data_IF_704078456009
#
_entry.id   IF_704078456009
#
_cell.length_a   1.000
_cell.length_b   1.000
_cell.length_c   1.000
_cell.angle_alpha   90.00
_cell.angle_beta   90.00
_cell.angle_gamma   90.00
#
_symmetry.space_group_name_H-M   'P 1'
#
loop_
_entity.id
_entity.type
_entity.pdbx_description
1 polymer ?
#
# COMPACT_ATOMS: atom_id res chain seq x y z
N UNK A 1 16.26 5.97 4.82
CA UNK A 1 15.87 7.49 5.48
C UNK A 1 17.53 7.69 5.28
N UNK A 2 17.82 8.66 5.30
CA UNK A 2 19.44 9.59 5.36
C UNK A 2 19.20 9.81 6.67
N UNK A 3 18.82 10.25 7.52
CA UNK A 3 19.38 9.79 9.05
C UNK A 3 19.54 8.64 9.35
N UNK A 4 18.82 7.84 9.06
CA UNK A 4 18.88 6.47 10.00
C UNK A 4 20.59 5.86 9.07
N UNK A 5 20.88 5.97 7.74
CA UNK A 5 21.96 5.87 7.08
C UNK A 5 23.63 6.34 7.85
N UNK A 6 23.16 7.79 8.33
CA UNK A 6 23.97 8.68 8.83
C UNK A 6 24.53 8.36 10.28
N UNK A 7 23.67 7.58 10.84
CA UNK A 7 24.06 7.20 12.14
C UNK A 7 23.42 7.95 12.80
N UNK A 8 22.72 9.16 12.77
CA UNK A 8 22.07 10.36 13.48
C UNK A 8 20.69 9.57 14.29
N UNK A 9 20.32 9.23 13.52
CA UNK A 9 19.13 8.02 14.53
C UNK A 9 19.19 6.81 14.63
N UNK A 10 19.06 6.10 15.26
CA UNK A 10 19.10 4.54 15.78
C UNK A 10 17.73 3.80 15.23
N UNK A 11 16.59 4.50 14.85
CA UNK A 11 15.33 4.00 14.42
C UNK A 11 14.38 4.84 13.54
N UNK A 12 13.95 4.26 12.77
CA UNK A 12 12.86 5.06 12.46
C UNK A 12 11.59 4.59 11.95
N UNK A 13 10.26 5.46 11.97
CA UNK A 13 9.52 4.52 11.41
C UNK A 13 8.55 5.56 10.58
N UNK A 14 7.50 4.45 10.12
CA UNK A 14 6.76 5.07 8.74
C UNK A 14 7.59 4.78 7.45
N UNK A 15 8.65 3.95 7.60
CA UNK A 15 9.67 3.35 6.29
C UNK A 15 8.70 2.34 5.40
N UNK A 16 8.57 2.28 4.62
CA UNK A 16 8.59 1.62 3.16
C UNK A 16 9.31 0.73 2.95
N UNK A 17 9.26 -0.38 3.48
CA UNK A 17 10.08 -1.74 3.55
C UNK A 17 10.47 -2.58 2.41
N UNK A 18 9.61 -2.19 1.10
CA UNK A 18 9.91 -2.40 -0.32
C UNK A 18 10.65 -1.38 -1.06
N UNK A 19 10.74 -0.04 -0.04
CA UNK A 19 11.63 0.94 -0.65
C UNK A 19 12.83 1.10 0.07
N UNK A 20 12.89 1.37 1.55
CA UNK A 20 13.81 2.01 2.03
C UNK A 20 14.91 0.77 2.35
N UNK A 21 14.34 -0.41 2.64
CA UNK A 21 15.39 -1.07 2.71
C UNK A 21 16.38 -1.80 1.61
N UNK A 22 15.43 -1.63 0.12
CA UNK A 22 16.84 -1.16 -1.11
C UNK A 22 17.40 -0.29 -1.32
N UNK A 23 17.04 0.93 -1.22
CA UNK A 23 17.87 2.14 -0.61
C UNK A 23 18.99 1.75 -0.04
N UNK A 24 18.77 1.51 1.20
CA UNK A 24 20.01 0.87 2.50
C UNK A 24 21.16 -0.16 1.51
N UNK A 25 20.32 -0.98 0.78
CA UNK A 25 21.40 -2.00 0.56
C UNK A 25 22.02 -1.29 -0.69
N UNK A 26 21.56 -0.52 -1.54
CA UNK A 26 22.58 0.28 -2.86
C UNK A 26 23.08 1.16 -2.35
N UNK A 27 23.11 1.94 -0.96
CA UNK A 27 23.82 2.39 -0.27
C UNK A 27 25.11 1.82 0.46
N UNK A 28 24.98 0.36 0.54
CA UNK A 28 25.77 -0.27 1.01
C UNK A 28 25.74 -0.26 2.52
N UNK A 29 24.64 -0.08 3.31
CA UNK A 29 23.90 -0.20 4.56
C UNK A 29 23.36 -1.32 5.43
N UNK A 30 23.19 -1.88 5.75
CA UNK A 30 22.38 -2.99 6.43
C UNK A 30 21.34 -2.43 6.92
N UNK A 31 20.21 -2.79 6.75
CA UNK A 31 18.94 -2.21 7.16
C UNK A 31 18.26 -3.74 7.77
N UNK A 32 17.78 -3.50 9.19
CA UNK A 32 16.28 -4.26 9.66
C UNK A 32 15.17 -3.86 9.48
N UNK A 33 14.31 -4.05 9.43
CA UNK A 33 12.85 -3.86 9.15
C UNK A 33 12.01 -4.69 10.23
N UNK A 34 11.24 -4.62 11.19
CA UNK A 34 10.43 -4.69 12.30
C UNK A 34 9.08 -5.02 11.32
N UNK A 35 8.17 -5.96 11.01
CA UNK A 35 6.98 -5.94 10.56
C UNK A 35 6.09 -5.82 10.97
N UNK A 36 5.39 -5.13 11.26
CA UNK A 36 4.40 -4.65 11.99
C UNK A 36 3.06 -5.51 12.40
N UNK A 37 2.64 -6.68 10.84
CA UNK A 37 2.33 -7.69 11.67
C UNK A 37 2.47 -8.57 12.04
N UNK A 38 4.17 -8.84 12.19
CA UNK A 38 5.07 -9.59 12.86
C UNK A 38 4.71 -9.42 14.89
N UNK A 39 4.53 -8.07 14.89
CA UNK A 39 4.47 -7.30 16.07
C UNK A 39 3.17 -6.94 16.48
N UNK A 40 2.08 -7.13 16.32
CA UNK A 40 1.04 -8.12 16.73
C UNK A 40 0.04 -6.81 16.02
N UNK A 41 0.29 -5.86 15.32
CA UNK A 41 -0.63 -5.20 14.79
C UNK A 41 -1.13 -6.21 13.68
N UNK A 42 -2.66 -6.09 13.59
CA UNK A 42 -3.69 -6.73 12.78
C UNK A 42 -3.28 -6.10 10.93
N UNK A 43 -3.18 -7.20 9.98
CA UNK A 43 -3.39 -6.71 8.48
C UNK A 43 -4.14 -5.69 8.40
N UNK A 44 -3.78 -4.59 7.34
CA UNK A 44 -4.76 -3.47 7.44
C UNK A 44 -4.31 -3.24 5.66
N UNK A 45 -5.44 -2.63 5.09
CA UNK A 45 -5.21 -1.96 3.88
C UNK A 45 -4.49 -0.56 3.83
N UNK A 46 -3.34 -0.35 3.42
CA UNK A 46 -2.86 0.35 4.00
C UNK A 46 -2.61 1.85 2.98
N UNK A 47 -2.81 1.53 1.70
CA UNK A 47 -3.38 2.49 0.51
C UNK A 47 -5.07 2.48 0.01
N UNK A 48 -5.60 3.09 0.16
CA UNK A 48 -7.34 2.81 -0.20
C UNK A 48 -7.18 4.38 -0.65
N UNK A 49 -8.28 3.81 -1.73
CA UNK A 49 -9.22 5.17 -2.83
C UNK A 49 -10.12 5.99 -1.62
N UNK A 50 -10.37 6.67 -1.40
CA UNK A 50 -11.07 7.76 -1.00
C UNK A 50 -11.97 8.65 -2.12
N UNK A 51 -13.23 8.56 -1.23
CA UNK A 51 -14.49 9.37 -2.11
C UNK A 51 -15.10 10.19 -1.38
N UNK A 52 -16.00 11.61 -2.18
CA UNK A 52 -16.84 12.44 -1.45
C UNK A 52 -18.61 11.99 -0.96
N UNK A 53 -18.53 11.51 -0.10
CA UNK A 53 -19.90 10.99 -0.18
C UNK A 53 -21.10 11.54 -0.43
N UNK A 54 -21.02 12.52 -0.76
CA UNK A 54 -21.86 13.55 -1.15
C UNK A 54 -22.29 13.69 -2.63
N UNK A 55 -21.05 13.37 -3.20
CA UNK A 55 -21.31 13.64 -4.81
C UNK A 55 -20.87 12.17 -5.53
N UNK A 56 -21.06 10.71 -4.78
CA UNK A 56 -20.46 9.49 -5.36
C UNK A 56 -21.28 9.22 -6.54
N UNK A 57 -20.74 9.42 -7.59
CA UNK A 57 -20.91 8.38 -9.18
C UNK A 57 -20.83 7.44 -9.25
N UNK A 58 -21.40 6.32 -9.49
CA UNK A 58 -21.30 5.21 -9.06
C UNK A 58 -20.71 4.36 -10.33
N UNK A 59 -21.42 5.13 -11.48
CA UNK A 59 -21.03 4.60 -12.83
C UNK A 59 -19.17 4.69 -13.11
N UNK A 60 -18.78 6.35 -12.50
CA UNK A 60 -17.84 6.68 -12.78
C UNK A 60 -16.66 5.62 -12.12
N UNK A 61 -17.58 5.36 -10.93
CA UNK A 61 -16.30 4.43 -9.70
C UNK A 61 -16.12 3.33 -10.46
N UNK A 62 -17.59 2.78 -10.79
CA UNK A 62 -17.16 1.39 -11.21
C UNK A 62 -16.23 1.09 -12.51
N UNK A 63 -16.49 2.06 -13.20
CA UNK A 63 -15.34 2.00 -14.63
C UNK A 63 -13.99 2.56 -13.86
N UNK A 64 -13.52 2.98 -12.92
CA UNK A 64 -12.38 3.70 -12.44
C UNK A 64 -11.80 1.98 -11.68
N UNK A 65 -12.63 1.59 -11.03
CA UNK A 65 -12.41 0.56 -10.52
C UNK A 65 -11.62 -0.77 -11.23
N UNK A 66 -13.18 -0.87 -12.07
CA UNK A 66 -12.63 -2.18 -13.44
C UNK A 66 -10.81 -1.28 -14.57
N UNK A 67 -10.73 -0.33 -14.91
CA UNK A 67 -9.45 -0.17 -15.53
C UNK A 67 -8.41 -0.35 -13.99
N UNK A 68 -8.12 -0.25 -12.53
CA UNK A 68 -7.32 -0.49 -11.62
C UNK A 68 -7.27 -1.70 -11.90
N UNK A 69 -8.21 -2.81 -11.65
CA UNK A 69 -8.29 -4.40 -11.69
C UNK A 69 -7.76 -4.74 -12.75
N UNK A 70 -8.09 -4.10 -14.23
CA UNK A 70 -7.30 -4.44 -15.04
C UNK A 70 -5.65 -4.44 -15.43
N UNK A 71 -5.29 -3.08 -14.94
CA UNK A 71 -4.11 -2.61 -14.70
C UNK A 71 -3.16 -3.32 -13.99
N UNK A 72 -3.94 -3.71 -12.80
CA UNK A 72 -3.36 -4.85 -11.37
C UNK A 72 -2.61 -5.71 -12.25
N UNK A 73 -3.92 -6.43 -12.61
CA UNK A 73 -3.65 -8.05 -13.51
C UNK A 73 -3.43 -8.04 -14.65
N UNK A 74 -2.70 -6.74 -15.46
CA UNK A 74 -1.94 -7.05 -16.05
C UNK A 74 0.04 -6.68 -15.96
N UNK A 75 -0.07 -5.74 -14.71
CA UNK A 75 1.25 -5.35 -14.16
C UNK A 75 1.60 -7.05 -13.46
N UNK A 76 0.64 -7.73 -12.76
CA UNK A 76 1.25 -9.06 -12.29
C UNK A 76 1.62 -10.27 -13.46
N UNK A 77 0.72 -9.95 -14.41
CA UNK A 77 1.45 -11.43 -15.35
C UNK A 77 2.09 -10.60 -16.59
N UNK A 78 2.32 -9.05 -16.55
CA UNK A 78 3.48 -8.30 -17.53
C UNK A 78 4.46 -7.73 -16.25
N UNK A 79 5.15 -8.45 -15.56
CA UNK A 79 5.75 -7.27 -14.70
C UNK A 79 7.24 -6.41 -15.57
N UNK A 80 7.55 -7.30 -16.19
CA UNK A 80 8.88 -6.57 -16.90
C UNK A 80 8.52 -5.40 -18.20
N UNK A 81 7.43 -5.46 -18.76
CA UNK A 81 7.05 -4.95 -19.43
C UNK A 81 6.27 -3.57 -18.92
N UNK A 82 5.62 -3.75 -17.56
CA UNK A 82 4.85 -2.88 -16.72
C UNK A 82 5.89 -2.17 -16.23
N UNK A 83 7.07 -2.77 -15.76
CA UNK A 83 8.20 -1.78 -15.43
C UNK A 83 9.03 -1.09 -16.58
N UNK A 84 8.94 -0.95 -17.79
CA UNK A 84 9.13 -0.38 -18.81
C UNK A 84 8.86 0.94 -19.10
N UNK A 85 6.94 0.78 -18.95
CA UNK A 85 5.68 1.47 -19.29
C UNK A 85 6.15 2.72 -18.03
N UNK A 86 6.58 2.21 -16.65
CA UNK A 86 6.45 2.93 -15.77
C UNK A 86 7.75 3.75 -16.30
N UNK A 87 8.77 3.01 -15.95
CA UNK A 87 9.73 3.41 -16.20
C UNK A 87 10.37 4.98 -16.95
N UNK A 88 9.84 4.57 -18.27
CA UNK A 88 9.79 5.83 -19.24
C UNK A 88 8.85 6.88 -18.85
N UNK A 89 7.74 6.78 -18.19
CA UNK A 89 6.56 7.58 -18.03
C UNK A 89 7.51 9.15 -17.47
N UNK A 90 8.89 8.97 -17.03
CA UNK A 90 9.61 10.18 -16.22
C UNK A 90 11.24 9.59 -16.34
N UNK A 91 12.56 10.25 -16.28
CA UNK A 91 13.64 9.94 -16.38
C UNK A 91 14.15 9.67 -15.15
N UNK A 92 13.03 10.20 -14.40
CA UNK A 92 13.88 10.57 -12.60
C UNK A 92 13.35 8.54 -12.38
N UNK A 93 12.49 8.10 -13.03
CA UNK A 93 12.11 6.79 -12.56
C UNK A 93 12.83 5.96 -12.97
N UNK A 94 13.53 5.75 -14.21
CA UNK A 94 14.55 5.12 -14.45
C UNK A 94 15.37 4.93 -13.90
N UNK A 95 15.83 4.64 -12.80
CA UNK A 95 16.87 3.97 -11.83
C UNK A 95 16.57 3.11 -11.02
N UNK A 96 17.95 2.03 -10.62
CA UNK A 96 17.72 0.94 -9.61
C UNK A 96 16.93 0.60 -8.42
N UNK A 97 17.02 1.93 -7.91
CA UNK A 97 15.86 1.63 -6.99
C UNK A 97 14.63 1.67 -6.91
N UNK A 98 13.90 2.58 -7.51
CA UNK A 98 12.36 2.14 -8.77
C UNK A 98 12.49 0.85 -9.23
N UNK A 99 13.40 0.72 -9.45
CA UNK A 99 13.43 -1.00 -10.32
C UNK A 99 13.31 -2.05 -9.08
N UNK A 100 14.17 -1.89 -7.90
CA UNK A 100 13.79 -3.15 -6.92
C UNK A 100 12.56 -2.79 -6.30
N UNK A 101 12.08 -1.48 -5.84
CA UNK A 101 10.76 -1.12 -5.39
C UNK A 101 9.78 -1.74 -6.24
N UNK A 102 9.80 -1.29 -7.51
CA UNK A 102 8.67 -2.15 -8.22
C UNK A 102 8.34 -3.54 -8.01
N UNK A 103 9.10 -4.51 -8.29
CA UNK A 103 9.24 -5.68 -7.90
C UNK A 103 8.87 -6.42 -6.87
N UNK A 104 9.32 -5.54 -5.96
CA UNK A 104 8.80 -5.86 -4.37
C UNK A 104 7.73 -5.25 -3.95
N UNK A 105 7.08 -4.44 -4.74
CA UNK A 105 5.81 -4.45 -4.24
C UNK A 105 4.50 -5.00 -5.17
N UNK A 106 4.74 -5.20 -6.33
CA UNK A 106 3.83 -6.15 -7.19
C UNK A 106 3.08 -7.21 -6.48
N UNK A 107 3.70 -8.17 -5.80
CA UNK A 107 3.34 -9.32 -4.52
C UNK A 107 2.40 -8.66 -3.54
N UNK A 108 2.27 -6.71 -3.53
CA UNK A 108 1.48 -6.45 -2.26
C UNK A 108 0.40 -5.81 -2.80
N UNK A 109 -0.18 -6.09 -4.34
CA UNK A 109 -1.23 -5.28 -5.06
C UNK A 109 -1.93 -6.44 -4.53
N UNK A 110 -3.81 -5.50 -4.40
CA UNK A 110 -4.78 -6.15 -4.28
C UNK A 110 -4.99 -6.98 -5.39
N UNK A 111 -5.52 -8.08 -5.69
CA UNK A 111 -5.66 -9.02 -6.96
C UNK A 111 -7.04 -8.09 -7.51
N UNK A 112 -7.84 -8.00 -6.64
CA UNK A 112 -9.34 -7.09 -6.89
C UNK A 112 -9.29 -6.33 -6.29
N UNK A 113 -9.19 -4.73 -6.19
CA UNK A 113 -9.04 -3.64 -5.80
C UNK A 113 -10.48 -2.77 -5.31
N UNK A 114 -11.72 -3.42 -5.76
CA UNK A 114 -13.14 -3.62 -5.45
C UNK A 114 -13.60 -4.08 -4.38
N UNK A 115 -12.69 -5.32 -4.28
CA UNK A 115 -13.19 -6.02 -3.08
C UNK A 115 -12.92 -5.67 -1.65
N UNK A 116 -13.46 -5.67 -0.80
CA UNK A 116 -13.31 -4.94 0.18
C UNK A 116 -13.59 -6.57 1.13
N UNK A 117 -12.32 -6.25 2.28
CA UNK A 117 -12.66 -7.25 3.74
C UNK A 117 -12.99 -6.89 4.46
N UNK A 118 -14.34 -6.98 4.84
CA UNK A 118 -15.06 -6.59 6.26
C UNK A 118 -14.45 -7.33 7.14
N UNK A 119 -13.87 -8.21 7.23
CA UNK A 119 -13.51 -8.60 8.99
C UNK A 119 -12.04 -8.34 8.93
N UNK A 120 -11.20 -7.83 7.99
CA UNK A 120 -10.33 -7.03 7.88
C UNK A 120 -10.20 -5.87 8.99
N UNK A 121 -11.34 -5.06 8.15
CA UNK A 121 -11.54 -3.74 8.55
C UNK A 121 -12.15 -3.37 10.64
N UNK A 122 -12.89 -4.85 10.50
CA UNK A 122 -13.84 -5.54 11.90
C UNK A 122 -11.99 -5.47 13.27
N UNK A 123 -10.98 -6.31 12.62
CA UNK A 123 -10.24 -7.23 13.35
C UNK A 123 -9.40 -5.79 13.36
N UNK A 124 -8.80 -4.73 12.27
CA UNK A 124 -8.14 -3.51 12.57
C UNK A 124 -8.74 -2.58 13.64
N UNK A 125 -10.35 -2.36 13.44
CA UNK A 125 -11.01 -1.26 14.56
C UNK A 125 -10.83 -1.89 15.54
N UNK A 126 -11.00 -3.28 16.10
CA UNK A 126 -11.27 -3.80 17.31
C UNK A 126 -9.85 -3.92 18.11
N UNK A 127 -8.49 -3.64 17.32
CA UNK A 127 -7.13 -3.68 17.76
C UNK A 127 -7.24 -2.39 18.20
N UNK A 128 -7.46 -1.00 16.98
CA UNK A 128 -7.50 0.36 17.46
C UNK A 128 -8.34 0.74 18.82
N UNK A 129 -9.64 -0.13 19.36
CA UNK A 129 -10.18 0.16 20.08
C UNK A 129 -9.41 -0.15 21.14
N UNK A 130 -8.93 -1.49 21.48
CA UNK A 130 -8.94 -2.34 22.73
C UNK A 130 -6.90 -1.24 23.04
N UNK A 131 -6.57 -1.12 21.54
CA UNK A 131 -5.31 -0.06 22.00
C UNK A 131 -5.48 1.44 22.46
N UNK A 132 -6.68 1.77 22.56
CA UNK A 132 -7.49 2.99 23.11
C UNK A 132 -7.32 4.14 21.82
N UNK A 133 -6.98 3.81 20.94
CA UNK A 133 -6.40 4.96 19.50
C UNK A 133 -7.74 5.30 19.12
N UNK A 134 -8.93 4.63 19.21
CA UNK A 134 -10.14 4.93 18.80
C UNK A 134 -11.06 5.23 20.36
N UNK A 135 -12.10 5.90 20.53
CA UNK A 135 -13.11 6.01 21.42
C UNK A 135 -14.12 5.11 21.41
N UNK A 136 -14.38 4.95 20.55
CA UNK A 136 -15.55 3.61 19.90
C UNK A 136 -15.54 3.33 18.43
N UNK A 137 -16.34 2.30 18.35
CA UNK A 137 -16.28 1.71 16.68
C UNK A 137 -17.24 2.04 15.79
N UNK A 138 -17.07 1.67 14.64
CA UNK A 138 -18.20 2.63 13.70
C UNK A 138 -18.86 0.94 13.06
N UNK A 139 -19.80 1.45 12.53
CA UNK A 139 -20.40 0.49 11.53
C UNK A 139 -19.47 0.53 10.61
N UNK A 140 -19.03 -0.88 9.45
CA UNK A 140 -18.73 -1.18 8.94
C UNK A 140 -18.78 -0.08 7.28
N UNK A 141 -19.89 -0.39 7.62
CA UNK A 141 -20.67 0.51 6.04
C UNK A 141 -20.99 2.14 6.69
N UNK A 142 -19.92 2.79 7.15
CA UNK A 142 -19.75 4.01 7.88
C UNK A 142 -18.32 4.24 7.33
N UNK A 143 -17.23 3.17 7.37
CA UNK A 143 -15.94 3.23 7.28
C UNK A 143 -15.51 2.86 5.12
N UNK A 144 -16.46 2.39 4.47
CA UNK A 144 -15.97 1.47 3.48
C UNK A 144 -17.51 1.40 2.64
N UNK A 145 -17.14 1.44 1.46
CA UNK A 145 -18.53 1.35 0.41
C UNK A 145 -18.47 0.40 -0.77
N UNK A 146 -18.61 -0.95 -0.54
CA UNK A 146 -18.97 -1.81 -1.51
C UNK A 146 -19.11 -1.27 -3.40
N UNK A 147 -18.56 -1.31 -4.14
CA UNK A 147 -18.89 -0.70 -5.35
C UNK A 147 -19.44 -1.75 -6.35
N UNK A 148 -20.22 -2.23 -6.80
CA UNK A 148 -20.42 -3.44 -7.60
C UNK A 148 -21.52 -3.01 -8.87
N UNK A 149 -20.50 -4.07 -9.98
CA UNK A 149 -21.73 -3.13 -11.19
C UNK A 149 -23.15 -4.00 -11.23
#
# INVERSE_FOLDING_TARGET
>A
SPALMSKQVDAVIGAYRNFQLNQMEIEGVEGKCFYIEEEGVPPYDELIFIVNNQNINKNMLIKFLSAIEKATQYIINHPEESWKIFANSSKELNNELNRKAWFDTIPRFALRPAALDKGRYNRFEEFLYIEGLINKKLPYEKMATEIYE
#
